data_IF_286252464825
#
_entry.id   IF_286252464825
#
_cell.length_a   1.000
_cell.length_b   1.000
_cell.length_c   1.000
_cell.angle_alpha   90.00
_cell.angle_beta   90.00
_cell.angle_gamma   90.00
#
_symmetry.space_group_name_H-M   'P 1'
#
loop_
_entity.id
_entity.type
_entity.pdbx_description
1 polymer ?
#
# COMPACT_ATOMS: atom_id res chain seq x y z
N UNK A 1 -0.35 19.22 -1.04
CA UNK A 1 0.45 18.17 -0.14
C UNK A 1 0.26 17.95 1.19
N UNK A 2 -0.02 16.58 1.05
CA UNK A 2 -0.41 15.55 1.95
C UNK A 2 0.42 16.21 3.33
N UNK A 3 -0.21 16.71 4.51
CA UNK A 3 0.52 16.79 5.43
C UNK A 3 -0.21 15.70 6.46
N UNK A 4 0.52 14.42 6.18
CA UNK A 4 0.59 13.79 7.46
C UNK A 4 1.00 14.39 9.19
N UNK A 5 -0.13 15.39 9.57
CA UNK A 5 0.38 15.30 10.82
C UNK A 5 0.66 14.45 12.36
N UNK A 6 1.75 14.19 13.08
CA UNK A 6 1.72 13.39 13.68
C UNK A 6 1.22 13.72 14.86
N UNK A 7 -0.23 13.91 14.79
CA UNK A 7 -1.34 14.73 15.72
C UNK A 7 -2.21 13.41 16.46
N UNK A 8 -2.51 13.26 17.30
CA UNK A 8 -3.44 12.17 17.47
C UNK A 8 -4.97 12.88 17.13
N UNK A 9 -5.32 13.92 17.45
CA UNK A 9 -6.59 14.41 16.37
C UNK A 9 -6.69 13.87 15.30
N UNK A 10 -5.49 13.66 14.26
CA UNK A 10 -6.17 12.77 13.01
C UNK A 10 -5.78 11.65 13.09
N UNK A 11 -5.28 10.61 13.75
CA UNK A 11 -5.38 9.38 13.86
C UNK A 11 -5.22 8.80 15.55
N UNK A 12 -6.36 8.32 16.01
CA UNK A 12 -7.01 7.81 16.76
C UNK A 12 -7.47 6.26 16.58
N UNK A 13 -7.63 6.00 18.05
CA UNK A 13 -8.11 4.12 18.34
C UNK A 13 -9.99 4.83 18.84
N UNK A 14 -10.72 4.62 18.01
CA UNK A 14 -12.13 4.79 18.57
C UNK A 14 -13.35 3.08 18.87
N UNK A 15 -13.82 2.68 19.22
CA UNK A 15 -14.60 1.80 19.41
C UNK A 15 -13.62 -0.18 19.01
N UNK A 16 -12.78 0.14 19.48
CA UNK A 16 -11.29 -1.09 18.54
C UNK A 16 -11.25 -0.68 17.35
N UNK A 17 -11.06 0.32 16.71
CA UNK A 17 -11.08 0.68 15.05
C UNK A 17 -10.11 2.04 15.57
N UNK A 18 -8.43 2.01 14.25
CA UNK A 18 -8.27 3.14 14.31
C UNK A 18 -8.99 4.14 12.92
N UNK A 19 -9.67 4.92 13.40
CA UNK A 19 -9.48 6.13 12.53
C UNK A 19 -8.52 7.16 12.15
N UNK A 20 -8.62 7.63 10.91
CA UNK A 20 -7.77 8.10 9.98
C UNK A 20 -8.82 9.34 9.38
N UNK A 21 -8.27 10.31 10.00
CA UNK A 21 -9.39 11.72 9.33
C UNK A 21 -8.63 12.77 8.42
N UNK A 22 -9.20 13.55 7.83
CA UNK A 22 -8.59 14.59 7.20
C UNK A 22 -9.69 15.56 7.01
N UNK A 23 -9.75 16.74 7.82
CA UNK A 23 -10.60 17.45 8.37
C UNK A 23 -9.91 19.39 8.22
N UNK A 24 -10.65 20.40 8.54
CA UNK A 24 -10.14 21.97 8.17
C UNK A 24 -9.86 22.27 9.80
N UNK A 25 -8.42 22.61 10.11
CA UNK A 25 -8.05 22.92 11.39
C UNK A 25 -7.32 24.74 11.75
N UNK A 26 -7.88 25.67 12.30
CA UNK A 26 -7.04 26.56 12.23
C UNK A 26 -6.99 27.29 10.54
N UNK A 27 -8.20 27.20 9.82
CA UNK A 27 -7.96 27.51 8.26
C UNK A 27 -6.90 26.30 7.35
N UNK A 28 -6.67 25.19 7.92
CA UNK A 28 -5.54 24.63 7.08
C UNK A 28 -6.05 23.02 7.32
N UNK A 29 -6.14 22.77 6.20
CA UNK A 29 -6.35 21.10 5.71
C UNK A 29 -4.76 20.30 6.74
N UNK A 30 -6.17 19.53 7.63
CA UNK A 30 -4.80 18.67 8.16
C UNK A 30 -5.19 16.70 7.94
N UNK A 31 -4.55 16.26 7.86
CA UNK A 31 -4.79 14.98 7.60
C UNK A 31 -3.73 13.54 8.26
N UNK A 32 -4.36 12.57 8.81
CA UNK A 32 -3.86 11.58 9.34
C UNK A 32 -3.28 10.54 8.82
N UNK A 33 -2.11 9.63 9.48
CA UNK A 33 -1.80 8.48 8.67
C UNK A 33 -1.00 7.77 9.50
N UNK A 34 -0.58 6.70 9.58
CA UNK A 34 0.12 5.94 10.30
C UNK A 34 1.28 4.93 9.56
N UNK A 35 2.27 4.87 9.94
CA UNK A 35 3.16 4.00 9.44
C UNK A 35 3.82 3.23 10.57
N UNK A 36 4.62 2.08 9.99
CA UNK A 36 5.33 0.74 10.53
C UNK A 36 7.13 1.13 10.65
N UNK A 37 7.83 2.73 9.95
CA UNK A 37 8.62 2.52 9.54
C UNK A 37 10.15 3.09 10.93
N UNK A 38 10.65 2.01 10.92
CA UNK A 38 12.11 2.39 12.13
C UNK A 38 11.01 1.96 13.16
N UNK A 39 9.79 0.30 12.91
CA UNK A 39 9.53 -0.41 14.20
C UNK A 39 9.39 -1.38 13.66
N UNK A 40 8.73 -2.25 12.51
CA UNK A 40 8.27 -3.64 11.71
C UNK A 40 8.32 -2.77 9.92
N UNK A 41 9.04 -3.74 9.43
CA UNK A 41 8.88 -4.42 8.33
C UNK A 41 8.96 -5.53 7.85
N UNK A 42 8.17 -5.60 6.59
CA UNK A 42 7.74 -6.56 6.20
C UNK A 42 8.48 -7.07 4.53
N UNK A 43 8.60 -8.31 4.16
CA UNK A 43 8.72 -9.11 3.48
C UNK A 43 8.31 -10.74 3.29
N UNK A 44 8.41 -11.40 2.26
CA UNK A 44 8.05 -12.92 2.62
C UNK A 44 6.87 -12.95 3.06
N UNK A 45 5.63 -12.54 3.11
CA UNK A 45 4.12 -12.37 3.96
C UNK A 45 2.94 -12.46 2.57
N UNK A 46 1.87 -12.66 3.36
CA UNK A 46 0.52 -12.05 3.48
C UNK A 46 0.32 -10.58 4.53
N UNK A 47 -0.11 -9.66 3.54
CA UNK A 47 -0.52 -8.44 5.07
C UNK A 47 -2.57 -8.11 4.38
N UNK A 48 -3.09 -8.48 5.06
CA UNK A 48 -4.31 -8.16 4.80
C UNK A 48 -4.87 -6.84 5.80
N UNK A 49 -5.35 -6.18 5.08
CA UNK A 49 -6.17 -4.82 5.94
C UNK A 49 -7.56 -4.32 5.28
N UNK A 50 -8.13 -5.02 6.86
CA UNK A 50 -10.00 -4.35 6.96
C UNK A 50 -9.88 -3.28 7.10
N UNK A 51 -10.50 -2.21 6.16
CA UNK A 51 -10.90 -1.04 6.00
C UNK A 51 -12.00 -0.45 5.59
N UNK A 52 -12.80 0.62 5.81
CA UNK A 52 -13.68 1.22 5.19
C UNK A 52 -13.33 2.70 4.60
N UNK A 53 -14.09 3.09 3.73
CA UNK A 53 -13.59 4.99 4.01
C UNK A 53 -14.84 5.73 3.46
N UNK A 54 -14.80 6.39 3.44
CA UNK A 54 -15.90 7.52 2.81
C UNK A 54 -15.66 7.63 1.10
N UNK A 55 -16.39 7.62 0.31
CA UNK A 55 -16.63 7.05 -1.23
C UNK A 55 -16.72 8.61 -1.98
N UNK A 56 -18.07 9.37 -1.35
CA UNK A 56 -18.55 10.20 -1.72
C UNK A 56 -17.57 11.75 -2.05
N UNK A 57 -16.39 11.59 -0.96
CA UNK A 57 -15.51 12.57 -1.31
C UNK A 57 -14.19 12.89 -2.41
N UNK A 58 -14.84 13.45 -3.61
CA UNK A 58 -13.77 13.42 -4.94
C UNK A 58 -12.46 14.04 -4.38
N UNK A 59 -12.16 14.76 -3.54
CA UNK A 59 -11.16 15.49 -3.52
C UNK A 59 -10.14 14.54 -2.43
N UNK A 60 -10.90 13.44 -1.81
CA UNK A 60 -9.89 12.42 -0.99
C UNK A 60 -9.02 11.76 -1.35
N UNK A 61 -8.13 11.24 -0.59
CA UNK A 61 -7.65 9.93 -1.59
C UNK A 61 -7.26 9.12 0.29
N UNK A 62 -7.03 7.99 -0.51
CA UNK A 62 -7.16 6.70 0.90
C UNK A 62 -5.97 5.55 0.40
N UNK A 63 -5.30 5.05 1.42
CA UNK A 63 -4.34 4.27 0.95
C UNK A 63 -3.41 3.49 1.84
N UNK A 64 -3.61 2.21 1.39
CA UNK A 64 -2.73 1.34 2.11
C UNK A 64 -1.23 0.42 1.16
N UNK A 65 -0.29 1.21 2.06
CA UNK A 65 0.89 1.16 0.74
C UNK A 65 2.24 0.66 1.58
N UNK A 66 2.70 0.18 0.54
CA UNK A 66 4.39 0.24 1.70
C UNK A 66 5.46 0.50 0.39
N UNK A 67 6.45 1.09 1.51
CA UNK A 67 7.62 2.17 1.07
C UNK A 67 8.65 0.91 1.43
N UNK A 68 9.95 1.08 0.45
CA UNK A 68 11.35 0.46 1.23
C UNK A 68 11.55 1.09 2.22
N UNK A 69 11.96 0.37 3.58
CA UNK A 69 12.95 1.19 4.11
C UNK A 69 14.42 1.94 3.76
N UNK A 70 15.04 2.80 3.96
CA UNK A 70 15.69 3.67 3.30
C UNK A 70 17.22 2.59 3.11
N UNK A 71 17.42 2.38 4.03
CA UNK A 71 18.31 1.42 4.79
C UNK A 71 18.77 0.47 4.05
N UNK A 72 17.39 0.10 4.01
CA UNK A 72 17.74 -1.31 2.82
C UNK A 72 17.09 -1.40 1.05
N UNK A 73 16.96 0.04 0.83
CA UNK A 73 16.64 -0.23 -0.47
C UNK A 73 17.95 -0.51 -1.54
N UNK A 74 17.37 -1.03 -2.67
CA UNK A 74 18.18 -1.58 -3.72
C UNK A 74 18.98 -0.68 -4.55
N UNK A 75 18.35 0.38 -4.41
CA UNK A 75 18.20 1.43 -4.83
C UNK A 75 17.47 2.62 -4.43
N UNK A 76 18.49 3.90 -4.12
CA UNK A 76 17.67 5.28 -3.45
C UNK A 76 17.01 5.84 -4.55
N UNK A 77 15.67 6.61 -3.78
CA UNK A 77 15.16 7.45 -4.36
C UNK A 77 13.47 6.62 -5.01
N UNK A 78 12.71 7.26 -5.17
CA UNK A 78 11.34 6.90 -5.90
C UNK A 78 11.61 7.32 -7.55
N UNK A 79 11.06 6.10 -8.52
CA UNK A 79 10.63 4.83 -7.80
C UNK A 79 11.80 3.73 -8.20
N UNK A 80 12.81 3.71 -7.90
CA UNK A 80 13.92 2.87 -8.30
C UNK A 80 13.77 1.59 -6.79
N UNK A 81 13.22 1.98 -5.79
CA UNK A 81 13.29 1.25 -4.65
C UNK A 81 12.14 0.72 -4.46
N UNK A 82 11.40 0.75 -5.63
CA UNK A 82 9.61 0.25 -5.15
C UNK A 82 8.93 0.83 -4.58
N UNK A 83 7.45 0.77 -5.13
CA UNK A 83 6.59 1.39 -4.06
C UNK A 83 5.22 0.13 -4.28
N UNK A 84 4.46 -0.34 -3.04
CA UNK A 84 3.66 -1.47 -3.02
C UNK A 84 2.22 -0.55 -2.57
N UNK A 85 1.03 -0.85 -3.38
CA UNK A 85 0.04 -0.04 -3.16
C UNK A 85 -1.33 -0.74 -2.98
N UNK A 86 -1.43 -1.60 -2.04
CA UNK A 86 -2.51 -2.49 -1.76
C UNK A 86 -3.83 -1.94 -1.93
N UNK A 87 -3.77 -1.25 -1.85
CA UNK A 87 -5.42 -0.19 -1.97
C UNK A 87 -4.97 1.15 -2.01
N UNK A 88 -5.54 2.12 -3.07
CA UNK A 88 -5.74 3.30 -3.41
C UNK A 88 -6.85 3.65 -3.30
N UNK A 89 -7.83 4.50 -2.71
CA UNK A 89 -8.83 5.32 -3.56
C UNK A 89 -8.81 6.37 -3.54
N UNK A 90 -9.79 7.14 -4.95
CA UNK A 90 -9.46 8.83 -4.92
C UNK A 90 -10.65 9.07 -5.94
N UNK A 91 -10.98 10.02 -5.87
CA UNK A 91 -12.07 10.81 -7.13
C UNK A 91 -13.65 10.23 -6.37
N UNK A 92 -14.11 10.02 -7.32
CA UNK A 92 -15.52 9.42 -7.58
C UNK A 92 -15.51 8.27 -7.95
N UNK A 93 -14.27 7.27 -7.84
CA UNK A 93 -13.94 6.32 -8.67
C UNK A 93 -15.05 4.85 -7.32
N UNK A 94 -15.72 4.03 -8.85
CA UNK A 94 -16.52 3.30 -7.97
C UNK A 94 -15.52 1.90 -7.82
N UNK A 95 -14.43 1.85 -8.07
CA UNK A 95 -12.93 0.87 -8.00
C UNK A 95 -11.58 0.95 -6.54
N UNK A 96 -11.68 0.46 -6.75
CA UNK A 96 -10.07 1.03 -5.76
C UNK A 96 -8.81 0.01 -6.84
N UNK A 97 -7.48 1.43 -7.14
CA UNK A 97 -6.46 0.81 -7.84
C UNK A 97 -6.06 0.05 -7.11
N UNK A 98 -4.81 -0.70 -7.28
CA UNK A 98 -4.01 -1.33 -6.54
C UNK A 98 -2.53 -1.22 -7.64
N UNK A 99 -1.67 -1.04 -7.30
CA UNK A 99 -0.31 -0.62 -8.17
C UNK A 99 0.84 -1.02 -7.88
N UNK A 100 1.79 -1.30 -8.42
CA UNK A 100 3.38 -1.20 -8.40
C UNK A 100 4.16 -0.01 -8.71
N UNK A 101 5.17 0.10 -7.82
CA UNK A 101 6.07 1.18 -8.99
C UNK A 101 7.17 0.70 -8.95
N UNK A 102 8.05 1.15 -10.00
CA UNK A 102 9.37 0.67 -9.64
C UNK A 102 10.31 1.57 -11.16
N UNK A 103 11.66 1.40 -11.26
CA UNK A 103 12.25 1.78 -12.32
C UNK A 103 11.83 1.56 -13.59
N UNK A 104 11.56 0.23 -13.76
CA UNK A 104 11.06 -0.70 -14.86
C UNK A 104 9.54 -0.01 -15.40
N UNK A 105 8.96 -0.33 -14.64
CA UNK A 105 7.47 0.50 -14.50
C UNK A 105 7.39 2.13 -15.00
N UNK A 106 7.81 2.36 -14.28
CA UNK A 106 7.47 4.31 -14.37
C UNK A 106 8.28 4.97 -15.22
N UNK A 107 9.79 4.57 -15.20
CA UNK A 107 10.94 5.09 -16.08
C UNK A 107 10.92 4.67 -17.83
N UNK A 108 11.21 2.90 -17.55
CA UNK A 108 11.40 2.52 -19.19
C UNK A 108 9.62 2.65 -19.44
N UNK A 109 8.63 2.60 -18.66
CA UNK A 109 7.72 2.57 -19.44
C UNK A 109 7.44 1.02 -19.64
N UNK A 110 7.85 -0.15 -19.90
CA UNK A 110 7.57 -1.10 -20.36
C UNK A 110 7.19 -2.16 -19.47
N UNK A 111 5.86 -1.72 -19.26
CA UNK A 111 4.69 -1.89 -18.64
C UNK A 111 4.99 -3.43 -19.26
N UNK A 112 5.20 -5.04 -18.42
CA UNK A 112 4.53 -6.20 -18.55
C UNK A 112 2.96 -5.97 -17.94
N UNK A 113 1.92 -6.85 -18.46
CA UNK A 113 0.64 -6.74 -17.82
C UNK A 113 0.51 -6.88 -16.52
N UNK A 114 0.01 -6.00 -15.27
CA UNK A 114 0.44 -5.90 -14.11
C UNK A 114 0.90 -4.84 -13.42
N UNK A 115 0.89 -3.85 -13.97
CA UNK A 115 1.19 -1.91 -13.39
C UNK A 115 0.16 -1.95 -12.72
N UNK A 116 -0.85 -2.16 -13.06
CA UNK A 116 -2.43 -1.62 -12.02
C UNK A 116 -3.44 -2.62 -12.26
N UNK A 117 -4.07 -3.08 -11.46
CA UNK A 117 -5.50 -3.39 -11.39
C UNK A 117 -6.33 -2.24 -10.58
N UNK A 118 -7.37 -2.37 -11.26
CA UNK A 118 -8.72 -1.72 -10.70
C UNK A 118 -9.81 -2.84 -10.64
N UNK A 119 -9.93 -2.69 -9.01
CA UNK A 119 -11.00 -3.84 -8.14
C UNK A 119 -12.29 -3.30 -8.00
N UNK A 120 -13.17 -4.46 -8.01
CA UNK A 120 -14.40 -3.87 -7.25
C UNK A 120 -14.53 -4.10 -5.85
N UNK A 121 -14.86 -3.54 -5.29
CA UNK A 121 -15.09 -3.22 -3.50
C UNK A 121 -16.81 -3.27 -3.05
N UNK A 122 -16.55 -3.65 -2.14
CA UNK A 122 -18.41 -3.11 -1.40
C UNK A 122 -18.36 -1.85 -1.34
N UNK A 123 -19.15 -0.94 -1.51
CA UNK A 123 -19.36 0.35 -0.99
C UNK A 123 -20.13 0.12 0.31
N UNK A 124 -19.46 0.96 1.20
CA UNK A 124 -20.41 1.70 2.45
C UNK A 124 -19.92 0.41 3.85
N UNK A 125 -19.13 -0.44 3.27
CA UNK A 125 -18.79 -1.38 4.11
C UNK A 125 -17.43 -1.66 4.38
N UNK A 126 -16.79 -2.65 5.46
CA UNK A 126 -15.75 -2.88 5.22
C UNK A 126 -15.58 -3.84 4.07
N UNK A 127 -14.08 -3.71 3.60
CA UNK A 127 -13.07 -4.82 2.68
C UNK A 127 -11.82 -5.04 3.71
N UNK A 128 -11.65 -6.36 2.59
CA UNK A 128 -10.45 -7.07 2.98
C UNK A 128 -9.10 -6.86 1.88
N UNK A 129 -8.21 -5.65 2.15
CA UNK A 129 -7.59 -5.59 0.88
C UNK A 129 -6.34 -6.29 1.24
N UNK A 130 -5.61 -7.02 0.13
CA UNK A 130 -4.33 -7.99 0.82
C UNK A 130 -3.58 -8.25 -0.46
N UNK A 131 -1.95 -8.31 0.23
CA UNK A 131 -0.92 -8.44 -0.85
C UNK A 131 -0.25 -9.70 0.20
N UNK A 132 -0.19 -10.41 -1.06
CA UNK A 132 1.08 -11.24 -0.84
C UNK A 132 2.37 -11.19 -1.63
N UNK A 133 3.67 -11.25 -0.86
CA UNK A 133 4.67 -10.87 -1.34
C UNK A 133 5.51 -11.98 -0.66
N UNK A 134 6.46 -12.20 -2.04
CA UNK A 134 7.24 -13.49 -1.74
C UNK A 134 8.63 -12.54 -2.89
N UNK A 135 9.88 -13.01 -3.18
CA UNK A 135 10.82 -13.21 -3.69
C UNK A 135 10.30 -13.21 -4.98
N UNK A 136 9.67 -13.97 -5.56
CA UNK A 136 9.32 -14.28 -7.15
C UNK A 136 8.01 -13.70 -7.58
N UNK A 137 7.24 -12.96 -6.70
CA UNK A 137 5.91 -12.55 -7.62
C UNK A 137 5.32 -11.62 -5.99
N UNK A 138 4.14 -10.75 -6.77
CA UNK A 138 3.21 -9.93 -5.82
C UNK A 138 1.71 -10.20 -6.48
N UNK A 139 1.28 -10.85 -5.01
CA UNK A 139 0.05 -10.65 -5.95
C UNK A 139 -1.38 -10.05 -5.12
N UNK A 140 -2.11 -9.27 -5.02
CA UNK A 140 -3.28 -8.86 -5.00
C UNK A 140 -4.10 -9.18 -4.85
N UNK A 141 -5.48 -9.01 -3.73
CA UNK A 141 -6.75 -9.34 -3.58
C UNK A 141 -7.53 -8.35 -2.97
N UNK A 142 -8.94 -8.66 -3.12
CA UNK A 142 -9.83 -7.36 -2.74
C UNK A 142 -10.77 -8.63 -2.40
N UNK A 143 -11.31 -8.05 -0.90
CA UNK A 143 -12.42 -9.33 -0.64
C UNK A 143 -11.76 -10.72 -1.01
N UNK A 144 -10.61 -11.46 -0.68
CA UNK A 144 -10.01 -13.06 -0.80
C UNK A 144 -10.03 -13.00 -2.77
N UNK A 145 -10.81 -11.90 -3.87
CA UNK A 145 -10.40 -12.57 -5.08
C UNK A 145 -8.91 -11.61 -5.90
N UNK A 146 -8.47 -12.45 -6.34
CA UNK A 146 -6.99 -12.28 -6.94
C UNK A 146 -7.72 -10.99 -7.80
N UNK A 147 -6.95 -10.14 -8.12
CA UNK A 147 -7.40 -8.63 -8.79
C UNK A 147 -6.16 -8.42 -9.63
N UNK A 148 -4.96 -8.86 -9.04
CA UNK A 148 -3.34 -8.40 -9.82
C UNK A 148 -2.31 -9.88 -9.36
N UNK A 149 -1.46 -10.27 -10.10
CA UNK A 149 0.07 -10.70 -10.16
C UNK A 149 0.88 -10.35 -10.93
N UNK A 150 2.12 -10.04 -10.72
CA UNK A 150 3.23 -9.39 -11.04
C UNK A 150 4.39 -10.10 -10.47
N UNK A 151 4.91 -10.72 -11.44
CA UNK A 151 6.29 -11.73 -11.45
C UNK A 151 7.57 -11.08 -11.24
N UNK A 152 7.99 -11.63 -10.90
CA UNK A 152 9.75 -11.40 -11.27
C UNK A 152 10.13 -12.14 -12.46
N UNK A 153 10.81 -11.48 -13.61
CA UNK A 153 11.40 -12.12 -14.82
C UNK A 153 12.49 -12.20 -14.83
N UNK A 154 13.27 -12.18 -13.48
CA UNK A 154 14.53 -12.32 -13.49
C UNK A 154 15.84 -12.36 -14.82
N UNK A 155 15.75 -10.83 -14.93
CA UNK A 155 16.56 -9.87 -15.96
C UNK A 155 17.55 -10.03 -15.64
N UNK A 156 18.76 -10.63 -16.13
CA UNK A 156 20.04 -10.05 -15.78
C UNK A 156 20.82 -9.24 -15.30
N UNK A 157 21.82 -9.27 -14.52
CA UNK A 157 22.29 -7.83 -13.95
C UNK A 157 21.37 -6.99 -13.22
N UNK A 158 21.65 -5.49 -13.75
CA UNK A 158 20.98 -4.53 -12.93
C UNK A 158 19.47 -4.22 -13.21
N UNK A 159 19.41 -4.78 -14.25
CA UNK A 159 18.22 -4.76 -15.32
C UNK A 159 17.03 -5.89 -14.58
N UNK A 160 17.87 -7.00 -13.45
CA UNK A 160 16.50 -7.34 -12.49
C UNK A 160 16.16 -5.90 -11.46
N UNK A 161 17.47 -6.01 -11.07
CA UNK A 161 16.75 -4.86 -9.70
C UNK A 161 16.10 -3.77 -9.88
N UNK A 162 15.76 -3.10 -11.17
CA UNK A 162 14.81 -2.20 -12.04
C UNK A 162 13.81 -2.81 -12.27
N UNK A 163 13.54 -3.87 -12.48
CA UNK A 163 12.13 -4.55 -12.64
C UNK A 163 11.56 -5.44 -11.41
N UNK A 164 12.56 -5.63 -10.94
CA UNK A 164 11.78 -6.41 -9.07
C UNK A 164 13.02 -5.48 -8.04
N UNK A 165 12.70 -4.80 -7.60
CA UNK A 165 13.11 -4.13 -6.61
C UNK A 165 12.63 -4.62 -5.01
N UNK A 166 11.36 -5.41 -5.29
CA UNK A 166 10.71 -5.67 -4.19
C UNK A 166 10.83 -7.38 -3.33
N UNK A 167 12.32 -7.24 -3.12
CA UNK A 167 13.31 -7.96 -2.22
C UNK A 167 13.74 -7.05 -0.98
N UNK A 168 13.21 -5.87 -0.52
CA UNK A 168 13.89 -4.96 0.34
C UNK A 168 12.98 -5.28 1.51
N UNK A 169 13.23 -4.93 2.37
CA UNK A 169 12.20 -4.67 3.38
C UNK A 169 11.46 -3.65 3.43
N UNK A 170 10.14 -3.44 3.68
CA UNK A 170 8.87 -2.78 3.29
C UNK A 170 8.48 -2.08 4.83
N UNK A 171 7.91 -1.07 4.79
CA UNK A 171 7.34 -0.74 6.02
C UNK A 171 5.69 -0.04 5.60
N UNK A 172 4.84 -0.71 6.58
CA UNK A 172 3.27 -0.29 5.97
C UNK A 172 3.09 0.89 6.62
N UNK A 173 2.41 1.89 5.19
CA UNK A 173 1.39 3.01 5.32
C UNK A 173 0.16 3.00 5.06
N UNK A 174 -0.41 3.48 6.38
CA UNK A 174 -1.88 3.53 6.08
C UNK A 174 -2.69 5.39 6.24
N UNK A 175 -3.49 5.90 5.22
CA UNK A 175 -3.18 7.30 5.14
C UNK A 175 -4.37 7.94 4.64
N UNK A 176 -4.82 8.83 4.54
CA UNK A 176 -5.82 9.74 4.74
C UNK A 176 -5.50 10.87 4.07
N UNK A 177 -5.50 11.55 2.73
CA UNK A 177 -4.65 13.06 2.01
C UNK A 177 -5.74 13.64 1.18
N UNK A 178 -5.29 14.36 0.46
CA UNK A 178 -5.91 14.94 -0.75
C UNK A 178 -5.77 13.40 -2.24
N UNK A 179 -6.81 13.39 -2.78
CA UNK A 179 -6.71 12.65 -3.85
C UNK A 179 -5.87 13.41 -5.07
N UNK A 180 -4.47 12.08 -5.00
CA UNK A 180 -3.18 12.84 -6.33
C UNK A 180 -2.62 14.17 -5.48
N UNK A 181 -3.06 15.21 -6.81
CA UNK A 181 -2.89 16.77 -6.84
C UNK A 181 -3.57 17.42 -6.76
N UNK A 182 -4.57 17.08 -6.57
CA UNK A 182 -5.92 17.60 -6.13
C UNK A 182 -6.07 18.33 -4.83
N UNK A 183 -6.48 19.38 -5.07
CA UNK A 183 -6.99 20.50 -3.91
C UNK A 183 -8.26 20.29 -3.09
N UNK A 184 -8.17 19.78 -1.70
CA UNK A 184 -9.35 19.61 -0.87
C UNK A 184 -10.55 20.46 -0.67
N UNK A 185 -11.33 19.83 -1.15
CA UNK A 185 -12.63 20.84 -1.41
C UNK A 185 -13.52 20.77 0.03
N UNK A 186 -13.72 22.22 0.17
CA UNK A 186 -14.18 22.21 1.75
C UNK A 186 -16.09 21.27 2.33
N UNK A 187 -16.26 20.89 0.52
CA UNK A 187 -17.65 20.11 1.03
C UNK A 187 -17.39 18.69 1.28
N UNK A 188 -16.08 17.97 0.87
CA UNK A 188 -15.11 16.50 0.88
C UNK A 188 -14.79 16.77 2.69
N UNK A 189 -15.00 17.64 3.41
CA UNK A 189 -14.01 17.40 4.86
C UNK A 189 -14.85 17.80 5.93
N UNK A 190 -15.28 16.99 6.97
CA UNK A 190 -14.29 16.34 7.20
C UNK A 190 -14.85 15.16 6.84
N UNK A 191 -13.71 14.17 6.11
CA UNK A 191 -13.71 12.61 5.42
C UNK A 191 -12.64 11.87 7.02
N UNK A 192 -13.17 10.27 6.21
CA UNK A 192 -12.22 9.36 7.33
C UNK A 192 -11.87 8.47 6.87
N UNK A 193 -11.36 7.25 7.29
CA UNK A 193 -10.66 5.87 6.37
C UNK A 193 -11.07 5.22 8.24
N UNK A 194 -11.55 3.91 8.54
CA UNK A 194 -11.35 3.16 9.39
C UNK A 194 -10.72 1.78 9.15
N UNK A 195 -9.91 1.78 10.20
CA UNK A 195 -9.33 0.27 10.05
C UNK A 195 -9.64 -0.45 10.95
N UNK A 196 -10.46 -1.72 10.99
CA UNK A 196 -11.39 -2.74 11.81
C UNK A 196 -9.51 -3.58 12.55
N UNK A 197 -9.08 -3.93 11.55
CA UNK A 197 -7.97 -5.03 11.88
C UNK A 197 -6.58 -5.19 10.54
N UNK A 198 -5.42 -4.89 10.71
CA UNK A 198 -4.03 -5.65 10.02
C UNK A 198 -4.21 -7.19 10.67
N UNK A 199 -3.92 -7.79 9.48
CA UNK A 199 -3.37 -9.02 10.04
C UNK A 199 -1.79 -9.37 8.92
N UNK A 200 -0.79 -9.90 9.59
CA UNK A 200 0.88 -10.32 8.50
C UNK A 200 0.76 -11.47 9.25
N UNK A 201 0.77 -12.18 7.59
CA UNK A 201 1.07 -14.04 7.80
C UNK A 201 2.27 -13.86 7.64
N UNK A 202 3.12 -14.54 7.89
CA UNK A 202 4.73 -15.02 7.43
C UNK A 202 4.62 -15.83 6.63
N UNK A 203 5.16 -16.09 5.40
CA UNK A 203 5.33 -16.76 4.61
C UNK A 203 5.99 -18.52 5.17
N UNK A 204 5.47 -19.55 5.27
CA UNK A 204 6.29 -20.55 5.59
C UNK A 204 7.10 -21.22 4.45
N UNK A 205 7.16 -20.58 3.27
CA UNK A 205 7.72 -21.28 2.08
C UNK A 205 9.27 -21.56 2.18
N UNK A 206 9.89 -20.62 3.00
CA UNK A 206 11.12 -21.13 2.76
C UNK A 206 11.81 -21.74 3.69
N UNK A 207 11.28 -23.06 4.69
CA UNK A 207 11.38 -23.89 5.23
C UNK A 207 12.47 -24.86 4.07
N UNK A 208 13.61 -24.90 3.46
CA UNK A 208 14.09 -25.42 2.17
C UNK A 208 14.46 -26.81 3.50
N UNK A 209 13.91 -28.14 2.96
CA UNK A 209 14.42 -29.29 4.24
C UNK A 209 16.09 -28.94 4.24
N UNK A 210 16.75 -29.42 5.17
CA UNK A 210 18.25 -29.53 5.35
C UNK A 210 18.29 -30.76 4.38
N UNK A 211 18.81 -30.50 3.14
CA UNK A 211 19.47 -31.75 2.59
C UNK A 211 20.21 -32.59 3.34
N UNK A 212 19.34 -33.75 3.29
CA UNK A 212 19.90 -35.03 4.14
C UNK A 212 21.39 -35.40 3.29
N UNK A 213 22.54 -34.92 3.61
CA UNK A 213 23.67 -35.82 3.66
C UNK A 213 23.63 -37.20 3.63
N UNK A 214 23.55 -38.20 2.80
CA UNK A 214 23.56 -39.46 2.62
C UNK A 214 25.23 -39.73 2.94
N UNK A 215 25.09 -40.40 3.93
CA UNK A 215 26.28 -41.51 4.24
C UNK A 215 26.06 -43.09 3.73
#
# INVERSE_FOLDING_TARGET
QIYMSGSPDQAYVKDGKLILTIEKKDGKVVSGGIKTQGKKWFNNCRIEVCARFVEDAGSIGQAIWLMPEPAYQIYPGWPHGGEIDIMEHSYLNDYVQQTLHSHYIDIYQETPSGKAAYADYNKGTFNVYSADLTDEEIVFYTNDKETMRYANQHFPNESELMQWPFRGQYYLILSIGAAGRSEVQDADIPSFMEIDWVRVTMSLIHISEPTRLGM
#
